data_IF_820725384566
#
_entry.id   IF_820725384566
#
_cell.length_a   1.000
_cell.length_b   1.000
_cell.length_c   1.000
_cell.angle_alpha   90.00
_cell.angle_beta   90.00
_cell.angle_gamma   90.00
#
_symmetry.space_group_name_H-M   'P 1'
#
loop_
_entity.id
_entity.type
_entity.pdbx_description
1 polymer ?
#
# COMPACT_ATOMS: atom_id res chain seq x y z
N UNK A 1 2.36 20.59 12.72
CA UNK A 1 3.60 19.58 11.91
C UNK A 1 3.10 18.47 12.45
N UNK A 2 2.78 17.11 11.75
CA UNK A 2 2.96 15.95 11.84
C UNK A 2 3.97 15.52 12.36
N UNK A 3 4.06 14.77 13.77
CA UNK A 3 4.99 14.40 14.03
C UNK A 3 4.67 12.58 14.46
N UNK A 4 6.00 11.92 13.02
CA UNK A 4 6.35 10.40 13.39
C UNK A 4 7.00 9.97 14.39
N UNK A 5 7.02 9.02 14.79
CA UNK A 5 7.62 8.55 16.08
C UNK A 5 7.74 6.99 15.65
N UNK A 6 8.72 6.72 15.91
CA UNK A 6 9.65 5.40 16.41
C UNK A 6 8.85 4.14 16.99
N UNK A 7 7.89 3.09 15.96
CA UNK A 7 7.35 2.26 17.26
C UNK A 7 8.69 1.41 17.81
N UNK A 8 9.84 1.30 17.72
CA UNK A 8 10.48 0.36 18.22
C UNK A 8 11.75 1.30 19.46
N UNK A 9 11.39 2.59 19.37
CA UNK A 9 12.30 3.23 20.27
C UNK A 9 11.79 4.27 21.05
N UNK A 10 10.56 4.91 20.27
CA UNK A 10 9.52 5.82 20.92
C UNK A 10 10.19 7.58 20.45
N UNK A 11 11.63 7.38 20.07
CA UNK A 11 11.54 8.87 19.41
C UNK A 11 11.10 9.34 17.99
N UNK A 12 11.05 10.58 18.46
CA UNK A 12 10.56 11.50 16.80
C UNK A 12 11.39 11.14 15.90
N UNK A 13 11.12 11.05 14.70
CA UNK A 13 11.80 10.16 13.59
C UNK A 13 12.01 11.18 12.75
N UNK A 14 12.99 11.44 11.67
CA UNK A 14 13.25 12.73 11.00
C UNK A 14 12.92 12.59 9.26
N UNK A 15 12.62 13.44 9.07
CA UNK A 15 12.54 13.43 7.07
C UNK A 15 13.53 12.67 7.04
N UNK A 16 13.59 11.72 6.30
CA UNK A 16 15.07 11.56 5.05
C UNK A 16 14.85 11.92 3.74
N UNK A 17 14.05 10.86 3.29
CA UNK A 17 13.61 12.00 1.45
C UNK A 17 12.28 10.66 0.73
N UNK A 18 11.83 10.80 -0.21
CA UNK A 18 10.58 10.07 -0.99
C UNK A 18 11.38 9.00 -1.69
N UNK A 19 10.16 7.86 -1.31
CA UNK A 19 10.70 6.67 -2.78
C UNK A 19 9.32 6.76 -3.91
N UNK A 20 9.59 6.85 -4.65
CA UNK A 20 8.70 6.73 -5.96
C UNK A 20 8.11 5.07 -6.07
N UNK A 21 6.57 4.80 -5.76
CA UNK A 21 6.10 3.54 -5.74
C UNK A 21 4.96 3.48 -7.13
N UNK A 22 5.23 2.44 -8.02
CA UNK A 22 4.24 2.24 -8.81
C UNK A 22 2.59 1.71 -8.28
N UNK A 23 1.60 1.75 -8.33
CA UNK A 23 0.38 1.38 -7.91
C UNK A 23 -0.63 1.47 -9.05
N UNK A 24 -1.06 0.08 -9.33
CA UNK A 24 -2.15 -0.36 -10.47
C UNK A 24 -3.28 0.36 -9.45
N UNK A 25 -4.04 0.38 -10.60
CA UNK A 25 -5.65 1.51 -10.37
C UNK A 25 -6.35 0.19 -11.90
N UNK A 26 -7.94 0.82 -11.31
CA UNK A 26 -8.62 0.40 -12.43
C UNK A 26 -8.12 0.22 -13.77
N UNK A 27 -8.47 -0.41 -14.79
CA UNK A 27 -8.66 -0.23 -16.30
C UNK A 27 -7.17 -0.53 -16.48
N UNK A 28 -6.07 -1.23 -16.02
CA UNK A 28 -5.05 -1.57 -16.39
C UNK A 28 -3.94 -0.36 -16.07
N UNK A 29 -4.17 0.64 -15.49
CA UNK A 29 -3.65 2.05 -15.11
C UNK A 29 -2.80 1.54 -14.18
N UNK A 30 -1.74 2.60 -14.15
CA UNK A 30 -0.86 2.74 -13.30
C UNK A 30 -0.50 4.02 -12.97
N UNK A 31 -0.60 4.45 -11.59
CA UNK A 31 0.50 5.59 -10.89
C UNK A 31 1.61 5.97 -10.41
N UNK A 32 2.26 6.77 -9.85
CA UNK A 32 3.44 6.75 -9.24
C UNK A 32 3.28 7.56 -8.57
N UNK A 33 3.08 6.95 -6.93
CA UNK A 33 2.68 7.77 -5.57
C UNK A 33 4.50 7.51 -5.38
N UNK A 34 4.62 9.18 -4.33
CA UNK A 34 5.74 9.75 -3.60
C UNK A 34 4.94 9.14 -2.20
N UNK A 35 6.21 8.12 -1.91
CA UNK A 35 6.93 7.40 -0.60
C UNK A 35 7.25 8.33 0.34
N UNK A 36 6.69 9.05 1.26
CA UNK A 36 7.54 10.08 2.34
C UNK A 36 8.29 8.79 3.19
N UNK A 37 9.61 8.87 3.58
CA UNK A 37 10.23 8.17 4.50
C UNK A 37 11.00 8.89 5.77
N UNK A 38 11.14 8.37 6.70
CA UNK A 38 11.69 9.15 7.95
C UNK A 38 13.04 7.86 8.36
N UNK A 39 13.82 8.32 8.62
CA UNK A 39 14.87 7.64 9.56
C UNK A 39 14.62 8.11 11.04
N UNK A 40 14.55 7.26 11.89
CA UNK A 40 14.78 7.29 13.35
C UNK A 40 16.51 7.64 13.14
N UNK A 41 16.70 8.77 14.32
CA UNK A 41 17.74 8.89 14.96
C UNK A 41 18.28 8.41 15.48
N UNK A 42 17.66 7.26 16.40
CA UNK A 42 18.29 6.40 17.51
C UNK A 42 18.47 4.87 17.21
N UNK A 43 17.26 3.96 16.37
CA UNK A 43 17.39 2.92 16.26
C UNK A 43 17.86 2.82 14.58
N UNK A 44 17.96 3.99 13.81
CA UNK A 44 18.39 4.05 12.37
C UNK A 44 17.33 3.14 11.24
N UNK A 45 16.01 2.50 11.97
CA UNK A 45 15.31 2.28 11.03
C UNK A 45 14.39 3.46 10.18
N UNK A 46 14.42 2.89 9.03
CA UNK A 46 13.61 3.72 8.01
C UNK A 46 11.79 3.22 8.18
N UNK A 47 11.30 4.24 8.54
CA UNK A 47 9.56 4.25 8.15
C UNK A 47 8.90 4.49 7.42
N UNK A 48 8.31 4.16 6.45
CA UNK A 48 7.58 5.02 5.45
C UNK A 48 6.21 4.84 5.59
N UNK A 49 5.78 6.69 5.21
CA UNK A 49 4.21 7.06 5.45
C UNK A 49 3.86 6.42 4.54
N UNK A 50 2.95 5.33 4.73
CA UNK A 50 1.75 5.37 3.35
C UNK A 50 0.73 5.50 3.66
N UNK A 51 0.11 6.49 2.15
CA UNK A 51 -0.75 6.88 2.59
C UNK A 51 -2.04 5.98 2.62
N UNK A 52 -2.94 6.38 3.15
CA UNK A 52 -4.50 4.90 3.48
C UNK A 52 -5.33 4.40 2.51
N UNK A 53 -4.93 5.18 1.22
CA UNK A 53 -5.18 4.29 -0.03
C UNK A 53 -4.27 3.57 -0.29
N UNK A 54 -3.16 2.97 0.36
CA UNK A 54 -1.93 1.81 -0.03
C UNK A 54 -2.09 0.84 1.06
N UNK A 55 -2.22 -0.48 0.75
CA UNK A 55 -1.84 -1.44 1.69
C UNK A 55 -0.18 -1.59 1.52
N UNK A 56 0.43 -1.78 2.91
CA UNK A 56 1.69 -2.62 2.91
C UNK A 56 2.30 -3.26 1.77
N UNK A 57 3.13 -3.09 1.17
CA UNK A 57 3.85 -4.05 0.07
C UNK A 57 2.86 -4.46 -1.41
N UNK A 58 1.51 -3.84 -1.05
CA UNK A 58 0.86 -4.45 -2.13
C UNK A 58 0.97 -3.51 -3.51
N UNK A 59 0.59 -4.38 -4.63
CA UNK A 59 0.88 -3.60 -6.24
C UNK A 59 -0.98 -2.78 -6.28
N UNK A 60 -1.71 -3.07 -5.89
CA UNK A 60 -2.95 -2.69 -6.15
C UNK A 60 -3.20 -0.99 -4.88
N UNK A 61 -4.23 -0.41 -5.48
CA UNK A 61 -4.96 0.61 -4.73
C UNK A 61 -5.36 -0.29 -3.55
N UNK A 62 -5.79 0.48 -2.62
CA UNK A 62 -6.47 -0.62 -1.56
C UNK A 62 -7.95 -0.19 -1.96
N UNK A 63 -8.66 0.58 -2.73
CA UNK A 63 -10.03 0.48 -3.66
C UNK A 63 -10.22 -0.94 -4.07
N UNK A 64 -9.24 -1.25 -4.81
CA UNK A 64 -9.10 -2.37 -5.57
C UNK A 64 -9.28 -3.57 -4.36
N UNK A 65 -8.18 -3.84 -3.87
CA UNK A 65 -8.09 -4.78 -2.84
C UNK A 65 -9.30 -4.78 -1.84
N UNK A 66 -9.58 -4.12 -1.52
CA UNK A 66 -10.73 -3.54 -0.30
C UNK A 66 -12.28 -4.37 -1.38
N UNK A 67 -12.28 -4.35 -2.12
CA UNK A 67 -13.24 -4.19 -3.34
C UNK A 67 -13.29 -5.78 -3.72
N UNK A 68 -12.19 -6.53 -3.83
CA UNK A 68 -12.10 -7.96 -3.43
C UNK A 68 -12.16 -8.86 -2.45
N UNK A 69 -12.07 -7.78 -1.31
CA UNK A 69 -12.14 -8.73 0.47
C UNK A 69 -13.82 -8.40 0.26
N UNK A 70 -14.19 -7.34 -0.05
CA UNK A 70 -16.29 -7.12 0.22
C UNK A 70 -16.91 -8.08 -0.86
N UNK A 71 -16.12 -8.26 -1.90
CA UNK A 71 -17.00 -9.02 -3.09
C UNK A 71 -17.65 -8.05 -4.15
N UNK A 72 -17.50 -6.91 -4.27
CA UNK A 72 -17.59 -6.32 -5.29
C UNK A 72 -16.63 -6.19 -6.35
N UNK A 73 -15.47 -6.63 -6.16
CA UNK A 73 -15.03 -6.88 -7.30
C UNK A 73 -14.60 -8.62 -7.53
N UNK A 74 -14.77 -8.86 -8.64
CA UNK A 74 -14.49 -10.49 -9.22
C UNK A 74 -13.54 -10.72 -10.32
N UNK A 75 -13.02 -11.99 -10.29
CA UNK A 75 -12.03 -12.15 -11.85
C UNK A 75 -12.99 -11.95 -12.80
N UNK A 76 -14.55 -11.74 -12.54
CA UNK A 76 -15.43 -11.46 -13.66
C UNK A 76 -16.00 -10.14 -13.93
N UNK A 77 -15.64 -9.37 -13.62
CA UNK A 77 -15.53 -8.20 -13.47
C UNK A 77 -14.68 -7.49 -14.94
N UNK A 78 -15.40 -6.62 -15.54
CA UNK A 78 -14.90 -6.68 -17.19
C UNK A 78 -13.70 -5.76 -16.93
N UNK A 79 -13.62 -4.60 -15.97
CA UNK A 79 -12.04 -3.70 -16.22
C UNK A 79 -10.95 -4.39 -14.99
N UNK A 80 -11.31 -5.24 -14.63
CA UNK A 80 -10.78 -6.06 -13.46
C UNK A 80 -10.25 -7.91 -14.22
N UNK A 81 -10.42 -8.17 -15.48
CA UNK A 81 -10.11 -9.80 -15.51
C UNK A 81 -9.01 -10.27 -16.04
N UNK A 82 -8.41 -8.94 -16.43
CA UNK A 82 -6.90 -9.56 -16.41
C UNK A 82 -6.05 -9.26 -15.41
N UNK A 83 -6.56 -8.57 -14.58
CA UNK A 83 -5.54 -7.60 -13.26
C UNK A 83 -6.44 -7.29 -12.20
N UNK A 84 -6.31 -7.27 -11.02
CA UNK A 84 -5.60 -8.43 -10.71
C UNK A 84 -6.16 -9.94 -10.53
N UNK A 85 -5.18 -11.25 -11.21
CA UNK A 85 -5.72 -12.73 -11.10
C UNK A 85 -6.56 -12.89 -10.04
N UNK A 86 -6.97 -14.24 -10.20
CA UNK A 86 -7.91 -15.08 -9.04
C UNK A 86 -6.65 -15.82 -8.40
N UNK A 87 -5.72 -16.12 -8.51
CA UNK A 87 -4.96 -16.43 -7.49
C UNK A 87 -4.48 -15.26 -6.38
N UNK A 88 -4.60 -13.79 -7.43
CA UNK A 88 -3.72 -12.76 -6.35
C UNK A 88 -4.82 -12.30 -5.06
N UNK A 89 -6.29 -12.16 -5.92
CA UNK A 89 -7.54 -12.19 -5.12
C UNK A 89 -7.71 -13.70 -4.14
N UNK A 90 -7.45 -14.14 -4.37
CA UNK A 90 -7.81 -15.13 -3.26
C UNK A 90 -6.58 -15.25 -2.08
N UNK A 91 -4.95 -15.00 -2.03
CA UNK A 91 -4.17 -14.02 -1.46
C UNK A 91 -4.82 -13.52 -1.02
N UNK A 92 -4.92 -12.24 -1.20
CA UNK A 92 -5.78 -11.27 -0.06
C UNK A 92 -6.91 -11.72 0.86
N UNK A 93 -7.80 -12.76 0.39
CA UNK A 93 -8.78 -12.99 0.96
C UNK A 93 -8.44 -13.43 1.76
N UNK A 94 -7.31 -14.87 1.73
CA UNK A 94 -6.66 -15.00 3.00
C UNK A 94 -5.77 -14.52 3.73
N UNK A 95 -5.38 -13.50 3.55
CA UNK A 95 -4.30 -12.71 4.42
C UNK A 95 -5.02 -11.39 5.25
N UNK A 96 -6.13 -11.02 4.99
CA UNK A 96 -6.69 -10.03 5.47
C UNK A 96 -8.45 -10.71 6.31
N UNK A 97 -8.69 -11.99 5.59
CA UNK A 97 -9.65 -12.61 6.32
C UNK A 97 -9.22 -13.50 7.14
#
# INVERSE_FOLDING_TARGET
>A
MRTHTCLECGAVLKHYDFVSRSVRTQNRNSNIVKIERFKCPVCKHIHRVLPDDLYPYKQYSAEIINGVLDGSITSDTLEYEDYPCEATMHRWLNEFH
#
